data_IF_571596067049
#
_entry.id   IF_571596067049
#
_cell.length_a   1.000
_cell.length_b   1.000
_cell.length_c   1.000
_cell.angle_alpha   90.00
_cell.angle_beta   90.00
_cell.angle_gamma   90.00
#
_symmetry.space_group_name_H-M   'P 1'
#
loop_
_entity.id
_entity.type
_entity.pdbx_description
1 polymer ?
#
# COMPACT_ATOMS: atom_id res chain seq x y z
N UNK A 1 -51.38 27.37 48.84
CA UNK A 1 -51.00 28.51 49.05
C UNK A 1 -49.47 28.74 49.48
N UNK A 2 -48.50 29.18 48.58
CA UNK A 2 -46.93 29.60 48.50
C UNK A 2 -46.40 29.12 49.13
N UNK A 3 -45.53 28.88 48.82
CA UNK A 3 -43.68 29.22 48.72
C UNK A 3 -42.68 28.19 48.05
N UNK A 4 -41.92 28.75 46.92
CA UNK A 4 -41.33 28.22 46.01
C UNK A 4 -39.87 28.07 47.07
N UNK A 5 -39.38 27.37 46.00
CA UNK A 5 -37.27 27.24 46.23
C UNK A 5 -36.87 26.33 45.02
N UNK A 6 -36.41 27.02 44.15
CA UNK A 6 -35.44 26.66 43.01
C UNK A 6 -33.97 26.26 43.59
N UNK A 7 -34.24 24.58 42.64
CA UNK A 7 -32.61 24.30 42.53
C UNK A 7 -31.63 24.67 41.08
N UNK A 8 -31.21 25.76 41.08
CA UNK A 8 -30.37 25.45 40.21
C UNK A 8 -29.31 24.70 40.45
N UNK A 9 -29.25 23.67 39.36
CA UNK A 9 -28.22 23.11 39.19
C UNK A 9 -26.86 23.45 38.08
N UNK A 10 -25.71 24.41 39.56
CA UNK A 10 -24.71 24.39 38.35
C UNK A 10 -24.01 23.34 38.03
N UNK A 11 -24.36 22.93 36.98
CA UNK A 11 -22.95 21.81 36.46
C UNK A 11 -22.65 22.57 35.68
N UNK A 12 -20.77 22.91 36.73
CA UNK A 12 -19.85 23.55 36.25
C UNK A 12 -19.08 22.42 35.43
N UNK A 13 -19.44 21.64 34.47
CA UNK A 13 -18.45 20.81 33.66
C UNK A 13 -16.80 21.06 33.99
N UNK A 14 -16.05 20.58 34.48
CA UNK A 14 -14.47 21.20 34.69
C UNK A 14 -13.38 20.96 33.43
N UNK A 15 -13.55 21.93 33.05
CA UNK A 15 -12.51 22.36 31.76
C UNK A 15 -11.52 21.68 33.01
N UNK A 16 -11.18 20.46 32.39
CA UNK A 16 -9.76 20.01 32.32
C UNK A 16 -8.86 20.82 31.24
N UNK A 17 -7.81 21.96 32.08
CA UNK A 17 -7.07 22.77 31.16
C UNK A 17 -5.85 21.93 31.16
N UNK A 18 -5.29 21.81 29.81
CA UNK A 18 -3.79 21.29 29.83
C UNK A 18 -2.87 21.78 30.65
N UNK A 19 -2.14 20.58 31.35
CA UNK A 19 -1.45 21.06 32.24
C UNK A 19 -0.06 21.09 31.07
N UNK A 20 0.52 22.07 31.06
CA UNK A 20 1.52 23.02 30.24
C UNK A 20 2.86 22.53 31.36
N UNK A 21 3.42 21.06 30.98
CA UNK A 21 4.55 20.08 31.58
C UNK A 21 4.14 18.56 31.22
N UNK A 22 3.13 18.14 31.36
CA UNK A 22 3.32 16.57 30.77
C UNK A 22 4.42 15.99 29.76
N UNK A 23 5.52 15.31 30.05
CA UNK A 23 6.30 14.94 29.08
C UNK A 23 5.01 13.75 28.26
N UNK A 24 3.65 13.84 28.42
CA UNK A 24 2.81 12.56 27.39
C UNK A 24 2.40 14.19 26.01
N UNK A 25 3.03 15.43 26.42
CA UNK A 25 2.89 16.22 25.17
C UNK A 25 3.80 15.89 23.92
N UNK A 26 4.47 15.14 23.92
CA UNK A 26 5.81 15.02 23.45
C UNK A 26 5.69 14.01 22.45
N UNK A 27 4.74 13.23 22.24
CA UNK A 27 4.31 12.23 21.36
C UNK A 27 3.23 13.00 20.03
N UNK A 28 3.27 13.13 19.30
CA UNK A 28 3.05 12.82 17.43
C UNK A 28 1.27 12.19 17.65
N UNK A 29 0.54 13.39 17.68
CA UNK A 29 -1.23 12.27 17.85
C UNK A 29 -1.58 11.70 16.57
N UNK A 30 -2.75 10.39 16.89
CA UNK A 30 -2.79 9.81 15.61
C UNK A 30 -3.56 10.46 14.44
N UNK A 31 -4.06 11.57 14.82
CA UNK A 31 -4.73 12.57 13.88
C UNK A 31 -3.55 13.30 13.27
N UNK A 32 -2.41 13.85 13.78
CA UNK A 32 -1.69 14.31 13.11
C UNK A 32 -0.65 12.89 12.36
N UNK A 33 -0.55 11.81 12.77
CA UNK A 33 0.29 10.88 11.92
C UNK A 33 -0.25 10.57 11.18
N UNK A 34 -1.86 10.76 10.79
CA UNK A 34 -2.75 10.40 9.80
C UNK A 34 -2.89 11.47 8.19
N UNK A 35 -2.45 12.96 8.98
CA UNK A 35 -2.55 13.86 8.03
C UNK A 35 -0.75 13.38 7.72
N UNK A 36 0.10 13.14 7.92
CA UNK A 36 1.30 12.96 7.75
C UNK A 36 1.60 12.15 6.49
N UNK A 37 0.83 10.88 7.03
CA UNK A 37 0.98 10.32 6.08
C UNK A 37 -0.12 10.33 5.53
N UNK A 38 -0.97 11.23 4.83
CA UNK A 38 -1.73 11.08 4.07
C UNK A 38 -1.21 12.16 2.62
N UNK A 39 -0.01 13.11 3.26
CA UNK A 39 0.61 13.82 2.62
C UNK A 39 1.94 13.32 1.78
N UNK A 40 2.51 12.74 3.23
CA UNK A 40 3.44 11.22 2.45
C UNK A 40 3.09 10.74 1.32
N UNK A 41 1.79 10.04 1.22
CA UNK A 41 1.83 9.02 0.15
C UNK A 41 1.07 9.97 -1.13
N UNK A 42 0.27 10.92 -0.68
CA UNK A 42 0.27 11.97 -2.28
C UNK A 42 1.40 12.59 -3.09
N UNK A 43 2.73 12.83 -2.23
CA UNK A 43 3.70 13.40 -2.54
C UNK A 43 4.56 11.97 -3.41
N UNK A 44 4.74 10.46 -2.20
CA UNK A 44 5.01 9.37 -3.06
C UNK A 44 4.36 9.04 -4.83
N UNK A 45 3.07 9.08 -4.46
CA UNK A 45 2.43 9.01 -5.47
C UNK A 45 2.67 9.77 -7.09
N UNK A 46 3.11 10.94 -6.22
CA UNK A 46 4.09 12.00 -7.44
C UNK A 46 4.99 11.91 -8.31
N UNK A 47 5.93 10.91 -7.83
CA UNK A 47 7.31 10.82 -7.88
C UNK A 47 7.57 8.84 -8.60
N UNK A 48 6.29 8.26 -7.70
CA UNK A 48 7.18 6.55 -8.03
C UNK A 48 5.82 5.84 -8.72
N UNK A 49 5.61 5.43 -10.25
CA UNK A 49 5.07 4.43 -10.84
C UNK A 49 4.18 3.38 -9.56
N UNK A 50 3.17 3.28 -9.74
CA UNK A 50 2.08 2.32 -9.07
C UNK A 50 1.47 2.02 -10.18
N UNK A 51 1.42 0.50 -10.06
CA UNK A 51 0.44 -0.25 -10.32
C UNK A 51 -1.38 -0.14 -10.16
N UNK A 52 -2.25 -0.09 -11.27
CA UNK A 52 -3.93 -0.07 -10.88
C UNK A 52 -4.26 -1.46 -10.99
N UNK A 53 -3.63 -2.52 -11.20
CA UNK A 53 -3.61 -3.90 -11.33
C UNK A 53 -5.36 -3.83 -10.36
N UNK A 54 -6.50 -4.26 -10.77
CA UNK A 54 -7.71 -4.08 -9.72
C UNK A 54 -7.63 -5.77 -9.15
N UNK A 55 -6.72 -6.72 -9.63
CA UNK A 55 -6.94 -8.07 -9.37
C UNK A 55 -5.86 -8.24 -8.39
N UNK A 56 -4.88 -7.55 -8.42
CA UNK A 56 -3.76 -7.65 -7.23
C UNK A 56 -4.25 -6.94 -6.00
N UNK A 57 -4.46 -5.66 -6.09
CA UNK A 57 -5.01 -4.43 -5.53
C UNK A 57 -5.92 -5.40 -4.54
N UNK A 58 -7.27 -5.74 -4.60
CA UNK A 58 -8.65 -6.78 -4.32
C UNK A 58 -7.15 -7.69 -3.49
N UNK A 59 -6.88 -8.78 -3.93
CA UNK A 59 -6.15 -9.62 -3.01
C UNK A 59 -5.31 -9.19 -2.20
N UNK A 60 -4.61 -8.03 -2.18
CA UNK A 60 -4.00 -7.59 -1.13
C UNK A 60 -4.28 -6.92 0.08
N UNK A 61 -5.63 -6.39 -0.37
CA UNK A 61 -6.81 -5.60 0.29
C UNK A 61 -7.25 -6.77 1.23
N UNK A 62 -7.63 -7.37 0.91
CA UNK A 62 -8.46 -8.53 0.93
C UNK A 62 -7.41 -9.77 2.54
N UNK A 63 -5.88 -9.53 2.30
CA UNK A 63 -4.76 -9.79 2.98
C UNK A 63 -4.39 -9.03 3.96
N UNK A 64 -4.47 -7.86 3.64
CA UNK A 64 -4.11 -6.94 4.64
C UNK A 64 -5.30 -6.84 5.62
N UNK A 65 -6.63 -6.85 5.56
CA UNK A 65 -7.72 -6.73 6.25
C UNK A 65 -7.68 -8.08 6.91
N UNK A 66 -7.20 -9.30 6.49
CA UNK A 66 -7.40 -10.28 7.39
C UNK A 66 -6.33 -10.56 8.53
N UNK A 67 -5.39 -10.15 8.30
CA UNK A 67 -4.46 -9.71 9.43
C UNK A 67 -4.47 -8.55 9.90
N UNK A 68 -4.78 -7.48 9.19
CA UNK A 68 -5.25 -6.25 10.68
C UNK A 68 -6.38 -6.55 11.28
N UNK A 69 -7.25 -7.52 10.87
CA UNK A 69 -8.46 -8.24 11.93
C UNK A 69 -7.75 -8.46 13.59
N UNK A 70 -6.71 -9.06 13.33
CA UNK A 70 -6.10 -10.17 14.22
C UNK A 70 -4.84 -9.16 14.72
N UNK A 71 -4.56 -7.98 14.28
CA UNK A 71 -3.31 -7.39 14.57
C UNK A 71 -3.51 -6.01 15.72
N UNK A 72 -2.64 -5.27 16.57
CA UNK A 72 -2.71 -4.96 17.71
C UNK A 72 -3.00 -3.32 17.13
N UNK A 73 -3.50 -3.15 15.81
CA UNK A 73 -3.95 -1.35 15.51
C UNK A 73 -5.09 -1.43 16.03
N UNK A 74 -4.76 -0.18 16.49
CA UNK A 74 -6.11 0.52 16.65
C UNK A 74 -7.35 1.28 15.81
N UNK A 75 -6.26 1.45 14.77
CA UNK A 75 -7.08 1.94 13.42
C UNK A 75 -7.03 0.87 12.59
N UNK A 76 -7.80 0.02 11.72
CA UNK A 76 -7.83 -0.68 10.90
C UNK A 76 -8.36 -0.01 9.16
N UNK A 77 -8.05 0.95 9.13
CA UNK A 77 -8.39 1.57 8.03
C UNK A 77 -7.15 1.60 7.18
N UNK A 78 -6.54 0.53 6.44
CA UNK A 78 -5.68 0.80 5.90
C UNK A 78 -5.69 1.28 4.45
N UNK A 79 -4.39 2.12 4.12
CA UNK A 79 -4.61 2.72 2.25
C UNK A 79 -3.13 1.66 1.87
N UNK A 80 -3.88 0.81 0.63
CA UNK A 80 -2.64 -0.03 -0.11
C UNK A 80 -2.36 1.26 -1.37
N UNK A 81 -0.70 1.32 -1.22
CA UNK A 81 -0.07 1.73 -2.55
C UNK A 81 0.17 0.20 -2.72
N UNK A 82 0.24 -0.24 -4.13
CA UNK A 82 1.18 -0.85 -4.97
C UNK A 82 2.34 -0.13 -6.19
N UNK A 83 2.99 -0.35 -6.14
CA UNK A 83 3.96 0.22 -6.59
C UNK A 83 4.51 -0.61 -7.42
N UNK A 84 5.13 -0.31 -8.17
CA UNK A 84 5.60 -0.81 -10.10
C UNK A 84 6.81 -0.83 -9.62
N UNK A 85 7.64 -2.15 -9.58
CA UNK A 85 9.09 -2.33 -8.61
C UNK A 85 9.29 -3.30 -8.44
N UNK A 86 10.08 -4.40 -9.11
CA UNK A 86 11.13 -5.34 -9.29
C UNK A 86 11.75 -5.62 -8.32
N UNK A 87 12.27 -4.59 -7.39
CA UNK A 87 12.84 -4.49 -5.94
C UNK A 87 11.69 -5.76 -5.17
N UNK A 88 12.26 -6.62 -3.94
CA UNK A 88 12.03 -7.07 -2.78
C UNK A 88 11.50 -5.79 -1.73
N UNK A 89 10.25 -4.94 -1.87
CA UNK A 89 10.47 -3.97 -0.52
C UNK A 89 8.51 -4.16 -0.16
N UNK A 90 8.35 -3.60 0.90
CA UNK A 90 6.79 -3.29 1.45
C UNK A 90 7.60 -2.25 2.62
N UNK A 91 6.76 -1.28 2.59
CA UNK A 91 6.66 -0.21 3.97
C UNK A 91 5.49 0.31 5.03
N UNK A 92 5.45 0.62 5.80
CA UNK A 92 4.72 1.03 6.34
C UNK A 92 4.78 2.42 6.91
N UNK A 93 3.51 3.41 6.33
CA UNK A 93 3.92 4.83 6.96
C UNK A 93 2.81 5.40 7.38
N UNK A 94 2.97 6.19 9.09
CA UNK A 94 1.99 6.62 9.67
C UNK A 94 0.77 7.15 9.17
N UNK A 95 -0.21 6.77 10.26
CA UNK A 95 -1.78 7.05 9.16
C UNK A 95 -1.99 5.55 8.53
N UNK A 96 -1.66 4.58 8.47
CA UNK A 96 -2.36 3.54 8.06
C UNK A 96 -2.09 3.21 6.24
N UNK A 97 -0.62 3.56 5.76
CA UNK A 97 -0.88 3.49 4.92
C UNK A 97 0.42 2.59 4.33
N UNK A 98 0.00 1.76 3.68
CA UNK A 98 1.19 0.41 3.29
C UNK A 98 1.58 0.35 1.81
N UNK A 99 2.68 0.61 1.33
CA UNK A 99 3.22 0.54 0.43
C UNK A 99 3.81 -1.53 0.26
N UNK A 100 3.30 -1.63 -1.33
CA UNK A 100 3.97 -2.99 -1.41
C UNK A 100 4.31 -2.81 -3.12
N UNK A 101 5.72 -3.32 -2.81
CA UNK A 101 6.62 -3.48 -4.57
C UNK A 101 5.83 -4.37 -5.05
N UNK A 102 5.51 -4.88 -6.31
CA UNK A 102 5.47 -5.84 -7.33
C UNK A 102 6.36 -6.95 -7.11
N UNK A 103 7.64 -6.35 -6.63
CA UNK A 103 8.89 -7.60 -6.64
C UNK A 103 8.33 -8.28 -5.62
N UNK A 104 7.96 -7.85 -4.27
CA UNK A 104 7.65 -8.28 -3.09
C UNK A 104 7.07 -9.91 -3.50
N UNK A 105 5.87 -9.67 -4.45
CA UNK A 105 5.31 -10.56 -4.42
C UNK A 105 5.91 -12.10 -5.61
N UNK A 106 7.07 -11.47 -6.26
CA UNK A 106 7.84 -12.28 -7.27
C UNK A 106 8.76 -13.03 -6.55
N UNK A 107 9.33 -12.45 -4.83
CA UNK A 107 10.37 -13.13 -4.22
C UNK A 107 9.80 -13.75 -3.43
N UNK A 108 8.35 -13.63 -2.43
CA UNK A 108 7.83 -14.79 -1.78
C UNK A 108 7.14 -15.91 -2.46
N UNK A 109 7.76 -17.10 -1.46
CA UNK A 109 6.98 -18.54 -2.83
C UNK A 109 5.63 -18.79 -2.19
N UNK A 110 5.14 -18.32 -0.76
CA UNK A 110 3.88 -18.63 -0.83
C UNK A 110 3.29 -17.24 -0.12
N UNK A 111 1.74 -17.56 0.06
CA UNK A 111 1.11 -16.25 0.46
C UNK A 111 1.48 -16.17 2.19
N UNK A 112 1.71 -17.23 3.19
CA UNK A 112 2.24 -17.03 4.45
C UNK A 112 3.60 -16.35 4.16
N UNK A 113 4.70 -16.47 3.35
CA UNK A 113 5.72 -15.52 3.27
C UNK A 113 5.29 -14.06 2.91
N UNK A 114 4.53 -14.01 1.92
CA UNK A 114 3.78 -12.34 1.81
C UNK A 114 3.28 -11.89 3.20
N UNK A 115 2.26 -12.49 3.78
CA UNK A 115 1.70 -11.85 4.40
C UNK A 115 2.62 -11.92 6.07
N UNK A 116 3.76 -12.24 6.45
CA UNK A 116 4.74 -12.18 6.70
C UNK A 116 5.58 -11.14 6.78
N UNK A 117 5.79 -10.73 5.52
CA UNK A 117 6.10 -9.15 5.30
C UNK A 117 4.97 -8.03 6.27
N UNK A 118 4.28 -8.32 5.85
CA UNK A 118 2.83 -7.86 5.68
C UNK A 118 2.84 -7.71 7.14
N UNK A 119 2.59 -8.73 7.66
CA UNK A 119 2.43 -8.67 9.36
C UNK A 119 3.47 -7.57 10.34
N UNK A 120 4.41 -7.77 9.83
CA UNK A 120 5.72 -7.37 10.44
C UNK A 120 5.42 -5.92 9.89
N UNK A 121 5.20 -5.18 9.08
CA UNK A 121 4.70 -3.68 8.69
C UNK A 121 3.79 -3.57 9.21
N UNK A 122 2.49 -4.14 9.56
CA UNK A 122 1.52 -3.80 10.41
C UNK A 122 1.70 -3.64 12.15
N UNK A 123 2.77 -4.56 12.34
CA UNK A 123 3.27 -4.35 14.03
C UNK A 123 4.28 -2.74 13.82
N UNK A 124 4.69 -2.79 12.69
CA UNK A 124 5.59 -1.04 12.88
C UNK A 124 4.58 0.06 13.10
N UNK A 125 3.09 -0.46 12.66
CA UNK A 125 2.13 0.85 12.34
C UNK A 125 1.35 0.45 13.99
N UNK A 126 1.26 -1.10 14.36
CA UNK A 126 0.55 -0.41 15.95
C UNK A 126 1.23 -0.11 17.17
N UNK A 127 2.71 -0.76 17.16
CA UNK A 127 3.26 -0.28 17.77
C UNK A 127 4.21 1.14 17.90
N UNK A 128 3.62 2.09 17.00
CA UNK A 128 3.98 3.32 16.82
C UNK A 128 5.34 3.64 16.60
N UNK A 129 6.14 2.94 15.73
CA UNK A 129 7.65 2.70 15.86
C UNK A 129 8.28 3.87 15.41
N UNK A 130 7.77 4.73 13.89
CA UNK A 130 7.65 5.66 14.07
C UNK A 130 8.25 7.29 14.95
N UNK A 131 6.47 7.25 15.57
CA UNK A 131 6.21 8.19 16.31
C UNK A 131 7.60 8.04 18.04
N UNK A 132 7.84 6.39 18.06
CA UNK A 132 8.62 6.20 19.31
C UNK A 132 10.34 6.61 18.38
N UNK A 133 10.55 7.03 17.43
CA UNK A 133 11.54 6.92 17.12
C UNK A 133 11.75 8.50 16.92
N UNK A 134 10.98 9.00 16.58
CA UNK A 134 10.81 10.73 16.47
C UNK A 134 10.75 11.15 17.89
N UNK A 135 10.72 10.69 19.11
CA UNK A 135 10.06 11.06 20.20
C UNK A 135 11.93 10.44 20.87
N UNK A 136 12.15 9.64 20.87
CA UNK A 136 13.79 9.11 20.89
C UNK A 136 14.34 10.14 20.28
N UNK A 137 14.60 10.52 18.82
CA UNK A 137 15.72 11.34 18.73
C UNK A 137 14.96 12.88 19.11
N UNK A 138 14.49 13.39 19.55
CA UNK A 138 14.11 14.37 20.13
C UNK A 138 15.29 14.06 21.79
N UNK A 139 14.50 13.33 22.49
CA UNK A 139 14.98 13.29 23.66
C UNK A 139 16.51 13.07 23.48
N UNK A 140 17.16 12.36 22.76
CA UNK A 140 18.52 12.34 22.81
C UNK A 140 19.47 13.91 22.23
N UNK A 141 18.28 14.73 21.69
CA UNK A 141 19.02 15.96 21.06
C UNK A 141 19.46 16.86 22.03
N UNK A 142 19.24 17.02 23.26
CA UNK A 142 19.99 17.38 24.48
C UNK A 142 20.74 16.95 25.06
N UNK A 143 21.64 15.79 25.50
CA UNK A 143 22.09 14.64 26.22
C UNK A 143 23.43 14.61 24.89
N UNK A 144 23.12 14.66 23.54
CA UNK A 144 24.27 15.06 22.52
C UNK A 144 24.45 16.22 21.89
N UNK A 145 23.63 17.69 21.75
CA UNK A 145 24.26 18.82 22.56
C UNK A 145 25.10 19.23 23.46
N UNK A 146 24.86 18.99 24.72
CA UNK A 146 26.07 18.67 25.92
C UNK A 146 26.97 18.26 25.85
N UNK A 147 27.11 16.59 25.45
CA UNK A 147 28.10 15.91 24.61
C UNK A 147 29.49 17.01 23.60
N UNK A 148 28.65 17.46 22.99
CA UNK A 148 28.95 18.21 21.70
C UNK A 148 29.64 19.24 22.32
N UNK A 149 28.92 19.85 23.29
CA UNK A 149 29.72 21.38 24.06
C UNK A 149 30.75 20.92 24.55
N UNK A 150 30.43 20.05 25.97
CA UNK A 150 31.69 19.75 26.70
C UNK A 150 33.19 18.71 25.81
N UNK A 151 32.83 18.50 24.41
CA UNK A 151 33.88 18.14 23.52
C UNK A 151 34.53 19.49 23.19
N UNK A 152 33.91 20.21 22.73
CA UNK A 152 34.09 21.86 21.95
C UNK A 152 34.64 22.59 22.75
N UNK A 153 34.84 22.45 24.54
CA UNK A 153 35.03 22.86 25.84
C UNK A 153 36.24 22.54 25.62
N UNK A 154 36.41 20.95 26.00
CA UNK A 154 37.68 20.34 25.71
C UNK A 154 38.79 20.48 24.52
N UNK A 155 38.10 20.97 23.42
CA UNK A 155 39.29 20.87 22.46
C UNK A 155 39.63 22.57 22.47
N UNK A 156 38.74 23.59 23.05
CA UNK A 156 39.33 25.23 23.00
C UNK A 156 40.13 25.23 24.50
N UNK A 157 40.06 24.19 25.28
CA UNK A 157 40.56 24.09 26.71
C UNK A 157 42.29 23.05 27.27
N UNK A 158 42.64 22.33 25.85
CA UNK A 158 43.24 21.46 26.08
C UNK A 158 44.83 21.70 25.12
N UNK A 159 44.84 23.06 25.05
CA UNK A 159 45.98 23.53 24.48
C UNK A 159 46.42 22.77 22.71
N UNK A 160 47.82 22.06 22.67
CA UNK A 160 48.39 21.82 21.55
C UNK A 160 47.94 20.29 21.20
N UNK A 161 47.08 19.66 22.64
CA UNK A 161 46.90 18.70 21.79
C UNK A 161 44.95 18.20 21.77
N UNK A 162 45.16 18.54 20.69
CA UNK A 162 44.13 18.83 19.90
C UNK A 162 42.87 17.57 19.52
N UNK A 163 43.79 16.40 19.69
CA UNK A 163 43.16 14.92 19.32
C UNK A 163 42.26 14.42 20.92
N UNK A 164 42.84 15.08 22.45
CA UNK A 164 41.86 14.50 22.93
C UNK A 164 39.93 15.15 22.57
N UNK A 165 40.01 16.53 22.06
CA UNK A 165 38.61 16.98 22.05
C UNK A 165 37.78 16.25 20.91
N UNK A 166 38.70 15.86 19.86
CA UNK A 166 39.05 15.48 18.57
C UNK A 166 38.06 13.51 19.25
N UNK A 167 39.04 13.33 19.84
CA UNK A 167 38.44 11.85 20.83
C UNK A 167 37.15 11.75 21.05
N UNK A 168 36.66 12.92 21.91
CA UNK A 168 35.77 12.82 22.30
C UNK A 168 34.31 13.17 21.55
N UNK A 169 34.75 14.18 20.44
CA UNK A 169 33.62 14.59 19.68
C UNK A 169 33.19 13.13 18.63
N UNK A 170 33.85 12.56 18.13
CA UNK A 170 33.88 11.04 17.90
C UNK A 170 33.07 9.98 18.56
N UNK A 171 33.80 9.74 20.09
CA UNK A 171 33.41 9.11 20.79
C UNK A 171 31.41 9.65 21.01
N UNK A 172 30.98 10.96 21.50
CA UNK A 172 29.75 11.73 21.29
C UNK A 172 29.02 10.82 19.97
N UNK A 173 29.60 11.42 19.00
CA UNK A 173 28.69 11.00 17.37
C UNK A 173 28.37 9.16 17.40
N UNK A 174 29.59 8.26 17.65
CA UNK A 174 29.89 6.93 17.92
C UNK A 174 28.53 6.61 19.05
N UNK A 175 28.44 6.94 19.97
CA UNK A 175 27.43 6.56 20.98
C UNK A 175 26.24 6.92 20.57
N UNK A 176 25.83 8.23 19.80
CA UNK A 176 24.69 8.88 19.47
C UNK A 176 24.27 7.28 18.06
N UNK A 177 25.15 7.27 17.68
CA UNK A 177 24.69 6.56 16.37
C UNK A 177 24.38 4.54 16.90
N UNK A 178 25.08 4.51 17.86
CA UNK A 178 24.90 3.18 18.37
C UNK A 178 23.69 3.11 19.44
N UNK A 179 23.47 3.81 19.79
CA UNK A 179 22.21 4.62 20.27
C UNK A 179 20.62 4.24 19.58
N UNK A 180 20.78 4.76 18.41
CA UNK A 180 19.89 4.48 17.28
C UNK A 180 19.83 3.51 16.52
N UNK A 181 20.97 3.08 16.40
CA UNK A 181 21.39 1.22 15.62
C UNK A 181 20.40 0.54 16.92
N UNK A 182 20.92 0.49 18.04
CA UNK A 182 20.14 -0.40 19.04
C UNK A 182 18.55 -0.08 19.24
N UNK A 183 18.16 1.13 18.94
CA UNK A 183 16.51 1.14 18.93
C UNK A 183 15.80 0.48 17.85
N UNK A 184 16.38 1.03 17.27
CA UNK A 184 16.17 0.10 16.10
C UNK A 184 16.24 -0.92 15.57
N UNK A 185 17.18 -1.75 16.37
CA UNK A 185 17.07 -3.65 16.05
C UNK A 185 15.95 -3.66 17.05
N UNK A 186 15.85 -3.26 18.62
CA UNK A 186 14.30 -3.45 19.53
C UNK A 186 13.44 -3.53 18.51
N UNK A 187 13.15 -2.61 17.75
CA UNK A 187 11.74 -2.17 17.04
C UNK A 187 11.71 -3.01 15.93
N UNK A 188 12.68 -3.96 15.66
CA UNK A 188 12.48 -4.95 14.74
C UNK A 188 12.49 -6.58 15.48
N UNK A 189 12.91 -6.66 16.90
CA UNK A 189 12.59 -7.29 17.52
C UNK A 189 11.35 -7.39 17.47
N UNK A 190 10.82 -6.47 18.04
CA UNK A 190 9.46 -5.87 19.03
C UNK A 190 8.53 -6.71 17.64
N UNK A 191 8.56 -6.29 15.96
CA UNK A 191 7.92 -6.41 14.85
C UNK A 191 7.80 -7.71 14.69
N UNK A 192 8.89 -8.14 14.93
CA UNK A 192 8.89 -9.50 14.22
C UNK A 192 8.01 -10.35 15.32
N UNK A 193 8.26 -10.30 16.35
CA UNK A 193 7.32 -11.10 17.81
C UNK A 193 5.71 -10.68 17.52
N UNK A 194 5.60 -9.43 17.18
CA UNK A 194 4.18 -8.78 17.02
C UNK A 194 3.21 -9.20 15.71
N UNK A 195 4.44 -9.49 14.44
CA UNK A 195 4.04 -9.88 13.44
C UNK A 195 3.91 -11.36 13.53
N UNK A 196 4.43 -11.94 14.36
CA UNK A 196 3.93 -13.31 14.24
C UNK A 196 3.33 -13.81 14.85
N UNK A 197 2.61 -13.00 15.86
CA UNK A 197 1.56 -13.44 16.46
C UNK A 197 0.10 -12.88 15.74
N UNK A 198 0.28 -11.96 15.21
CA UNK A 198 -0.96 -11.95 14.31
C UNK A 198 -1.02 -12.98 13.27
N UNK A 199 0.54 -13.20 12.17
CA UNK A 199 0.17 -14.49 11.75
C UNK A 199 -0.31 -15.78 12.00
N UNK A 200 -0.34 -16.03 13.23
CA UNK A 200 -0.73 -17.02 14.61
C UNK A 200 -2.60 -16.84 14.47
N UNK A 201 -3.14 -15.85 15.26
CA UNK A 201 -3.96 -15.53 15.29
C UNK A 201 -4.95 -15.62 13.97
N UNK A 202 -4.06 -15.13 12.91
CA UNK A 202 -5.19 -15.24 11.09
C UNK A 202 -5.14 -16.74 10.69
N UNK A 203 -4.58 -17.76 11.40
CA UNK A 203 -3.85 -19.27 11.24
C UNK A 203 -3.13 -19.31 10.04
N UNK A 204 -2.35 -18.69 9.74
CA UNK A 204 -1.03 -18.69 8.71
C UNK A 204 0.08 -19.91 9.69
N UNK A 205 1.27 -19.80 8.71
CA UNK A 205 2.26 -20.41 8.81
C UNK A 205 2.94 -19.82 9.74
N UNK A 206 3.57 -20.13 11.09
CA UNK A 206 4.58 -19.37 12.01
C UNK A 206 5.78 -19.68 11.67
N UNK A 207 6.30 -20.41 10.80
CA UNK A 207 7.94 -20.47 9.76
C UNK A 207 8.35 -19.64 8.86
N UNK A 208 6.76 -19.45 8.18
CA UNK A 208 6.68 -18.23 6.93
C UNK A 208 8.16 -16.93 6.96
N UNK A 209 7.91 -16.01 8.24
CA UNK A 209 8.57 -15.00 8.65
C UNK A 209 10.19 -15.86 8.64
N UNK A 210 10.75 -16.77 9.41
CA UNK A 210 12.17 -17.37 9.13
C UNK A 210 12.34 -17.93 7.37
N UNK A 211 11.46 -18.06 7.06
CA UNK A 211 11.50 -18.79 5.47
C UNK A 211 12.30 -17.65 4.67
N UNK A 212 10.79 -16.65 4.37
CA UNK A 212 10.91 -15.43 4.21
C UNK A 212 12.54 -14.36 4.21
N UNK A 213 12.67 -14.58 5.49
CA UNK A 213 14.00 -13.83 6.02
C UNK A 213 15.93 -14.70 4.84
N UNK A 214 14.98 -16.31 5.40
CA UNK A 214 16.21 -16.80 4.70
C UNK A 214 16.22 -16.50 2.90
N UNK A 215 14.97 -16.48 2.62
CA UNK A 215 14.93 -16.25 1.00
C UNK A 215 15.63 -14.61 0.87
N UNK A 216 14.96 -13.51 1.99
CA UNK A 216 16.01 -12.24 1.63
C UNK A 216 17.79 -12.54 1.86
N UNK A 217 18.13 -12.95 2.54
CA UNK A 217 19.60 -13.17 2.83
C UNK A 217 19.99 -14.33 1.64
N UNK A 218 19.86 -15.84 0.78
CA UNK A 218 19.97 -15.79 0.14
C UNK A 218 20.07 -14.90 -1.24
N UNK A 219 19.09 -13.97 -1.87
CA UNK A 219 18.35 -12.91 -2.79
C UNK A 219 19.69 -12.00 -2.39
N UNK A 220 20.32 -11.10 -0.79
CA UNK A 220 21.26 -10.08 -0.59
C UNK A 220 22.93 -11.15 -1.40
N UNK A 221 22.95 -12.33 -0.80
CA UNK A 221 24.34 -12.55 -1.41
C UNK A 221 24.50 -12.70 -2.98
N UNK A 222 23.91 -12.98 -3.48
CA UNK A 222 23.89 -13.03 -5.05
C UNK A 222 23.29 -12.16 -5.94
N UNK A 223 23.23 -10.97 -5.41
CA UNK A 223 22.44 -9.43 -6.20
C UNK A 223 23.97 -8.60 -5.29
N UNK A 224 24.21 -7.82 -6.70
CA UNK A 224 24.96 -6.96 -6.18
C UNK A 224 25.01 -5.63 -4.92
N UNK A 225 23.74 -5.59 -5.13
CA UNK A 225 23.28 -4.76 -3.90
C UNK A 225 21.85 -5.71 -2.86
N UNK A 226 22.28 -5.55 -1.90
CA UNK A 226 20.90 -5.85 -1.08
C UNK A 226 19.58 -5.58 -1.17
N UNK A 227 18.01 -6.04 -1.03
CA UNK A 227 17.43 -5.65 -1.54
C UNK A 227 16.69 -4.17 -0.54
N UNK A 228 16.16 -3.54 -0.93
CA UNK A 228 15.94 -2.37 -0.48
C UNK A 228 15.12 -2.23 0.87
N UNK A 229 14.33 -3.34 1.00
CA UNK A 229 13.51 -3.78 2.53
C UNK A 229 14.91 -3.94 3.52
N UNK A 230 16.30 -4.43 3.32
CA UNK A 230 17.10 -5.03 4.26
C UNK A 230 17.76 -3.72 4.26
N UNK A 231 17.90 -2.75 3.78
CA UNK A 231 18.60 -0.98 4.37
C UNK A 231 17.38 -0.56 5.32
N UNK A 232 16.27 -0.86 5.38
CA UNK A 232 15.35 -0.53 6.50
C UNK A 232 14.99 -1.45 7.45
N UNK A 233 15.18 -2.62 7.48
CA UNK A 233 14.93 -4.28 8.22
C UNK A 233 15.97 -4.99 7.75
N UNK A 234 17.55 -4.20 8.91
CA UNK A 234 18.72 -5.05 8.36
C UNK A 234 17.93 -6.77 9.08
N UNK A 235 18.06 -7.86 8.40
CA UNK A 235 18.33 -9.22 9.00
C UNK A 235 19.00 -10.03 9.05
N UNK A 236 19.13 -10.06 10.27
CA UNK A 236 21.01 -10.89 11.29
C UNK A 236 20.06 -12.19 11.16
N UNK A 237 21.47 -13.40 10.91
CA UNK A 237 21.17 -14.67 11.69
C UNK A 237 20.84 -14.79 13.17
N UNK A 238 20.44 -13.65 14.08
CA UNK A 238 20.35 -13.69 14.99
C UNK A 238 18.46 -13.75 15.12
N UNK A 239 18.14 -12.92 14.67
CA UNK A 239 16.79 -12.33 13.96
C UNK A 239 15.76 -13.88 13.04
N UNK A 240 16.78 -14.53 12.29
CA UNK A 240 16.56 -15.22 12.05
C UNK A 240 16.50 -16.60 13.03
N UNK A 241 17.27 -17.21 13.68
CA UNK A 241 17.43 -17.78 14.81
C UNK A 241 16.55 -17.38 16.07
N UNK A 242 15.99 -16.70 16.27
CA UNK A 242 15.22 -16.14 17.03
C UNK A 242 13.07 -16.55 16.54
N UNK A 243 13.30 -15.52 15.12
CA UNK A 243 12.00 -16.30 14.48
C UNK A 243 11.65 -17.79 14.41
N UNK A 244 13.14 -18.23 13.98
CA UNK A 244 12.91 -19.96 13.80
C UNK A 244 12.20 -20.79 15.28
N UNK A 245 13.36 -20.45 16.27
CA UNK A 245 12.96 -20.72 17.54
C UNK A 245 11.73 -20.33 18.65
N UNK A 246 11.07 -18.94 17.74
CA UNK A 246 9.25 -18.71 18.22
C UNK A 246 8.67 -19.55 17.69
N UNK A 247 8.37 -19.61 16.31
CA UNK A 247 8.00 -20.79 15.40
C UNK A 247 8.38 -22.16 15.87
N UNK A 248 9.24 -22.61 16.68
CA UNK A 248 9.08 -24.30 17.01
C UNK A 248 8.11 -24.11 18.63
N UNK A 249 7.59 -23.28 18.98
CA UNK A 249 6.59 -23.39 20.25
C UNK A 249 5.43 -23.65 19.43
N UNK A 250 5.01 -24.08 18.52
CA UNK A 250 3.99 -24.09 17.79
C UNK A 250 3.81 -25.47 16.58
N UNK A 251 3.14 -26.27 16.46
CA UNK A 251 3.00 -27.74 16.10
C UNK A 251 3.38 -27.49 14.26
N UNK A 252 4.17 -28.18 14.27
CA UNK A 252 4.79 -28.18 12.02
C UNK A 252 3.43 -28.92 11.83
N UNK A 253 2.62 -28.01 10.88
CA UNK A 253 1.66 -28.56 9.98
C UNK A 253 1.93 -28.17 8.81
N UNK A 254 1.18 -28.92 7.78
CA UNK A 254 1.31 -29.01 6.26
C UNK A 254 0.28 -27.65 6.13
N UNK A 255 0.55 -26.46 5.63
CA UNK A 255 -0.18 -25.41 5.11
C UNK A 255 -0.17 -25.32 3.67
N UNK A 256 -1.52 -25.89 3.02
CA UNK A 256 -1.48 -25.49 1.70
C UNK A 256 -1.37 -23.99 1.14
N UNK A 257 -0.42 -24.23 -0.13
CA UNK A 257 -0.16 -23.01 -0.54
C UNK A 257 -1.56 -22.17 -0.90
N UNK A 258 -1.75 -21.14 -1.41
CA UNK A 258 -2.82 -20.22 -1.89
C UNK A 258 -2.68 -20.05 -3.37
N UNK A 259 -3.97 -20.43 -4.53
CA UNK A 259 -3.63 -20.63 -5.47
C UNK A 259 -4.12 -18.90 -5.83
N UNK A 260 -5.09 -18.36 -5.16
CA UNK A 260 -5.08 -16.46 -5.62
C UNK A 260 -3.54 -16.43 -5.69
N UNK A 261 -2.70 -16.16 -4.34
CA UNK A 261 -1.51 -15.75 -4.56
C UNK A 261 -0.62 -16.27 -5.75
N UNK A 262 -1.14 -17.44 -6.17
CA UNK A 262 0.04 -17.78 -7.15
C UNK A 262 -0.38 -17.02 -8.42
N UNK A 263 -1.69 -16.92 -8.79
CA UNK A 263 -2.42 -16.53 -9.95
C UNK A 263 -1.31 -15.00 -9.81
N UNK A 264 -1.59 -14.01 -8.66
CA UNK A 264 -1.24 -12.91 -8.53
C UNK A 264 0.25 -12.46 -8.95
N UNK A 265 1.09 -13.32 -8.34
CA UNK A 265 2.21 -13.26 -8.27
C UNK A 265 2.83 -14.36 -9.94
N UNK A 266 1.70 -14.43 -10.38
CA UNK A 266 2.28 -14.73 -11.79
C UNK A 266 1.81 -13.54 -12.63
N UNK A 267 0.31 -12.97 -12.77
CA UNK A 267 0.26 -12.00 -13.16
C UNK A 267 1.32 -11.02 -13.36
N UNK A 268 2.62 -10.84 -11.83
CA UNK A 268 3.31 -9.43 -12.32
C UNK A 268 4.47 -10.62 -13.06
N UNK A 269 4.46 -11.55 -13.56
CA UNK A 269 5.99 -12.85 -13.34
C UNK A 269 5.54 -12.22 -15.15
N UNK A 270 4.28 -12.06 -15.90
CA UNK A 270 4.17 -12.26 -16.58
C UNK A 270 4.36 -10.84 -17.63
N UNK A 271 3.87 -9.95 -16.84
CA UNK A 271 3.92 -8.56 -17.16
C UNK A 271 5.76 -7.81 -16.82
N UNK A 272 6.30 -8.57 -16.36
CA UNK A 272 8.34 -8.38 -16.44
C UNK A 272 8.09 -8.57 -17.57
N UNK A 273 8.11 -9.55 -18.19
CA UNK A 273 8.52 -10.32 -19.30
C UNK A 273 9.17 -9.25 -20.41
N UNK A 274 10.07 -8.95 -21.24
CA UNK A 274 10.07 -8.16 -22.34
C UNK A 274 9.00 -7.83 -23.53
N UNK A 275 9.18 -9.43 -23.85
CA UNK A 275 7.83 -9.15 -24.99
C UNK A 275 7.19 -10.43 -24.52
N UNK A 276 5.55 -10.23 -25.24
CA UNK A 276 4.69 -11.34 -25.08
C UNK A 276 5.36 -13.01 -25.80
N UNK A 277 5.93 -12.72 -26.73
CA UNK A 277 6.37 -14.11 -27.08
C UNK A 277 7.46 -14.71 -26.18
N UNK A 278 8.31 -14.02 -25.44
CA UNK A 278 9.10 -14.88 -24.52
C UNK A 278 8.20 -15.24 -22.88
N UNK A 279 7.06 -14.23 -23.02
CA UNK A 279 6.53 -15.09 -21.65
C UNK A 279 5.48 -16.57 -22.20
N UNK A 280 5.14 -16.35 -23.24
CA UNK A 280 4.82 -17.54 -24.07
C UNK A 280 5.53 -18.69 -24.15
N UNK A 281 6.88 -18.35 -24.69
CA UNK A 281 7.74 -19.30 -24.57
C UNK A 281 7.84 -19.85 -22.86
N UNK A 282 8.15 -18.82 -22.08
CA UNK A 282 8.38 -19.23 -20.60
C UNK A 282 6.89 -20.40 -20.20
N UNK A 283 6.21 -19.57 -20.14
CA UNK A 283 5.00 -20.23 -19.24
C UNK A 283 4.78 -21.99 -20.22
N UNK A 284 4.63 -21.83 -21.37
CA UNK A 284 4.70 -22.83 -22.21
C UNK A 284 5.68 -24.23 -21.38
N UNK A 285 6.96 -23.90 -21.64
CA UNK A 285 8.12 -24.60 -20.88
C UNK A 285 7.85 -24.99 -19.51
N UNK A 286 7.09 -24.06 -18.55
CA UNK A 286 6.36 -24.32 -17.24
C UNK A 286 5.80 -25.67 -16.99
N UNK A 287 4.46 -24.98 -18.02
CA UNK A 287 3.47 -26.39 -18.35
C UNK A 287 4.05 -27.34 -18.34
N UNK A 288 4.43 -27.54 -19.00
CA UNK A 288 5.56 -28.86 -19.64
C UNK A 288 6.46 -29.34 -18.77
N UNK A 289 7.09 -28.88 -18.22
CA UNK A 289 7.85 -29.67 -17.28
C UNK A 289 7.37 -29.02 -15.82
N UNK A 290 8.12 -29.05 -14.73
CA UNK A 290 8.01 -29.26 -13.21
C UNK A 290 7.68 -27.51 -12.91
N UNK A 291 6.75 -27.74 -12.74
CA UNK A 291 6.10 -25.82 -12.07
C UNK A 291 5.57 -26.24 -10.40
N UNK A 292 6.11 -25.07 -9.75
CA UNK A 292 5.71 -25.25 -8.84
C UNK A 292 3.94 -24.77 -8.20
N UNK A 293 3.36 -23.87 -9.42
CA UNK A 293 2.06 -24.74 -9.31
C UNK A 293 1.70 -24.79 -10.96
N UNK A 294 0.99 -25.54 -10.93
CA UNK A 294 0.31 -26.40 -12.53
C UNK A 294 -0.65 -25.46 -13.44
N UNK A 295 -1.23 -24.80 -12.33
CA UNK A 295 -3.06 -24.09 -13.03
C UNK A 295 -2.42 -22.10 -12.77
N UNK A 296 -1.17 -22.13 -12.04
CA UNK A 296 -0.79 -20.91 -12.30
C UNK A 296 0.28 -20.42 -13.06
N UNK A 297 0.71 -21.21 -13.48
CA UNK A 297 1.68 -21.27 -14.71
C UNK A 297 0.99 -21.60 -16.24
N UNK A 298 -0.14 -22.46 -16.13
CA UNK A 298 -1.30 -22.21 -17.27
C UNK A 298 -1.81 -21.12 -17.32
N UNK A 299 -2.23 -20.61 -16.17
CA UNK A 299 -3.05 -19.10 -15.91
C UNK A 299 -2.03 -17.83 -16.70
N UNK A 300 -0.75 -18.29 -16.39
CA UNK A 300 0.18 -17.08 -17.12
C UNK A 300 0.33 -17.22 -18.66
N UNK A 301 0.58 -18.57 -19.12
CA UNK A 301 0.36 -19.26 -20.51
C UNK A 301 -1.23 -18.39 -21.32
N UNK A 302 -1.91 -18.00 -20.32
CA UNK A 302 -3.21 -17.79 -20.99
C UNK A 302 -3.05 -16.13 -20.98
N UNK A 303 -2.72 -15.68 -19.85
CA UNK A 303 -2.22 -14.35 -19.79
C UNK A 303 -0.72 -13.85 -21.01
N UNK A 304 0.25 -14.93 -20.93
CA UNK A 304 0.99 -14.59 -22.19
C UNK A 304 0.33 -14.77 -23.53
N UNK A 305 -0.66 -15.73 -24.00
CA UNK A 305 -1.40 -16.00 -25.44
C UNK A 305 -1.99 -14.62 -25.54
N UNK A 306 -3.19 -14.26 -24.62
CA UNK A 306 -3.61 -13.32 -24.72
C UNK A 306 -3.22 -11.50 -24.85
N UNK A 307 -1.92 -11.77 -24.42
CA UNK A 307 -0.88 -10.41 -24.49
C UNK A 307 -0.17 -10.31 -25.85
N UNK A 308 -0.27 -11.81 -26.61
CA UNK A 308 0.31 -12.32 -27.94
C UNK A 308 -0.90 -11.85 -28.69
N UNK A 309 -2.18 -11.63 -28.93
CA UNK A 309 -3.18 -11.51 -29.63
C UNK A 309 -3.44 -12.94 -29.64
N UNK A 310 -3.05 -14.42 -29.40
CA UNK A 310 -3.21 -15.64 -29.69
C UNK A 310 -4.26 -16.05 -29.14
N UNK A 311 -5.52 -15.46 -29.47
CA UNK A 311 -6.78 -15.51 -28.61
C UNK A 311 -7.63 -16.59 -28.42
N UNK A 312 -6.92 -17.55 -29.79
CA UNK A 312 -7.63 -19.19 -29.87
C UNK A 312 -7.09 -20.14 -29.37
N UNK A 313 -5.46 -20.23 -28.40
CA UNK A 313 -4.82 -20.77 -27.75
C UNK A 313 -5.38 -20.31 -26.55
N UNK A 314 -5.31 -19.05 -26.26
CA UNK A 314 -5.63 -18.42 -24.97
C UNK A 314 -7.10 -19.04 -24.31
N UNK A 315 -7.64 -19.29 -25.43
CA UNK A 315 -9.33 -20.06 -24.80
C UNK A 315 -8.92 -21.37 -24.83
N UNK A 316 -8.55 -21.73 -25.00
CA UNK A 316 -8.09 -23.39 -25.45
C UNK A 316 -7.03 -23.89 -23.93
N UNK A 317 -6.17 -23.03 -23.74
CA UNK A 317 -5.17 -23.12 -22.41
C UNK A 317 -6.06 -23.07 -20.97
N UNK A 318 -7.14 -22.21 -21.34
CA UNK A 318 -8.24 -21.54 -20.28
C UNK A 318 -8.89 -22.29 -19.96
N UNK A 319 -9.61 -23.35 -21.00
CA UNK A 319 -10.61 -24.47 -20.87
C UNK A 319 -10.61 -24.93 -19.58
N UNK A 320 -9.52 -25.85 -19.33
CA UNK A 320 -9.29 -26.65 -18.68
C UNK A 320 -9.45 -26.35 -16.65
N UNK A 321 -8.93 -24.90 -17.27
CA UNK A 321 -8.59 -24.08 -15.59
C UNK A 321 -10.36 -24.19 -14.94
N UNK A 322 -11.43 -23.67 -15.79
CA UNK A 322 -12.41 -23.05 -15.34
C UNK A 322 -12.94 -24.05 -15.58
N UNK A 323 -12.83 -25.59 -16.40
CA UNK A 323 -13.59 -26.70 -16.05
C UNK A 323 -13.22 -26.98 -14.38
N UNK A 324 -12.22 -27.21 -14.40
CA UNK A 324 -11.55 -27.09 -12.76
C UNK A 324 -12.32 -26.34 -11.56
N UNK A 325 -12.36 -25.28 -11.79
CA UNK A 325 -12.72 -24.11 -10.76
C UNK A 325 -13.61 -23.08 -11.54
N UNK A 326 -14.91 -23.23 -11.95
CA UNK A 326 -16.02 -22.84 -12.87
C UNK A 326 -15.89 -21.19 -11.92
N UNK A 327 -16.29 -21.30 -10.36
CA UNK A 327 -16.76 -20.16 -10.05
C UNK A 327 -15.50 -18.94 -9.66
N UNK A 328 -14.28 -19.28 -9.96
CA UNK A 328 -13.39 -19.13 -9.70
C UNK A 328 -13.16 -17.59 -10.27
N UNK A 329 -12.94 -16.13 -9.18
CA UNK A 329 -13.35 -15.16 -10.19
C UNK A 329 -12.42 -14.59 -10.95
N UNK A 330 -11.17 -14.95 -10.73
CA UNK A 330 -9.44 -14.91 -11.56
C UNK A 330 -9.88 -15.40 -12.61
N UNK A 331 -10.70 -16.21 -12.78
CA UNK A 331 -10.65 -16.96 -14.22
C UNK A 331 -11.84 -16.77 -15.20
N UNK A 332 -12.73 -16.41 -14.80
CA UNK A 332 -13.58 -15.58 -15.13
C UNK A 332 -13.47 -14.63 -15.49
N UNK A 333 -13.01 -13.47 -14.96
CA UNK A 333 -12.16 -12.32 -15.01
C UNK A 333 -11.12 -12.34 -16.62
N UNK A 334 -10.67 -13.35 -16.66
CA UNK A 334 -9.48 -14.32 -17.70
C UNK A 334 -10.03 -14.36 -19.07
N UNK A 335 -11.18 -15.28 -18.56
CA UNK A 335 -12.17 -15.47 -19.68
C UNK A 335 -12.84 -14.61 -20.56
N UNK A 336 -12.86 -13.27 -19.77
CA UNK A 336 -13.69 -11.89 -20.07
C UNK A 336 -12.30 -10.95 -20.67
N UNK A 337 -11.10 -10.94 -19.89
CA UNK A 337 -10.37 -9.71 -20.95
C UNK A 337 -9.81 -10.80 -22.20
N UNK A 338 -9.84 -11.90 -22.28
CA UNK A 338 -9.35 -12.51 -23.89
C UNK A 338 -10.41 -11.91 -24.80
N UNK A 339 -12.20 -12.07 -24.55
CA UNK A 339 -12.90 -11.55 -25.35
C UNK A 339 -12.84 -9.77 -25.85
N UNK A 340 -12.23 -9.30 -24.75
CA UNK A 340 -12.31 -7.65 -24.39
C UNK A 340 -10.90 -7.57 -25.59
N UNK A 341 -10.35 -8.07 -25.59
CA UNK A 341 -8.99 -7.92 -26.10
C UNK A 341 -8.86 -8.63 -27.46
N UNK A 342 -10.04 -9.55 -27.84
CA UNK A 342 -10.66 -9.94 -28.94
C UNK A 342 -11.40 -8.83 -29.48
N UNK A 343 -12.57 -8.38 -29.07
CA UNK A 343 -12.97 -7.01 -29.32
C UNK A 343 -14.61 -7.69 -29.61
N UNK A 344 -14.83 -8.57 -28.61
CA UNK A 344 -16.03 -9.47 -28.77
C UNK A 344 -16.25 -8.84 -27.70
N UNK A 345 -16.86 -7.27 -27.30
CA UNK A 345 -17.34 -7.08 -26.47
C UNK A 345 -18.94 -7.17 -26.47
N UNK A 346 -19.49 -7.49 -26.91
CA UNK A 346 -21.24 -7.80 -26.82
C UNK A 346 -20.95 -8.83 -25.78
N UNK A 347 -20.92 -10.06 -25.94
CA UNK A 347 -20.93 -11.42 -24.77
C UNK A 347 -19.85 -10.73 -23.29
N UNK A 348 -18.86 -10.35 -23.68
CA UNK A 348 -17.99 -9.90 -22.58
C UNK A 348 -18.62 -8.97 -21.50
N UNK A 349 -19.51 -8.12 -22.11
CA UNK A 349 -20.43 -7.28 -20.91
C UNK A 349 -21.56 -7.73 -20.42
N UNK A 350 -21.95 -8.67 -20.94
CA UNK A 350 -22.96 -9.59 -20.65
C UNK A 350 -22.41 -10.46 -19.57
N UNK A 351 -20.70 -11.62 -19.73
CA UNK A 351 -20.54 -12.00 -18.76
C UNK A 351 -20.14 -10.98 -17.80
N UNK A 352 -19.42 -9.82 -17.33
CA UNK A 352 -19.36 -9.14 -16.81
C UNK A 352 -20.85 -8.55 -15.82
N UNK A 353 -21.32 -7.99 -16.68
CA UNK A 353 -23.02 -7.94 -15.85
C UNK A 353 -23.20 -8.77 -15.11
N UNK A 354 -23.32 -9.95 -15.23
CA UNK A 354 -23.75 -11.03 -14.54
C UNK A 354 -22.61 -11.35 -13.43
N UNK A 355 -21.18 -10.94 -13.77
CA UNK A 355 -20.44 -10.99 -12.29
C UNK A 355 -20.82 -10.20 -11.37
N UNK A 356 -20.86 -9.19 -12.00
CA UNK A 356 -21.21 -7.74 -11.17
C UNK A 356 -22.36 -8.01 -10.63
N UNK A 357 -23.83 -8.81 -10.84
CA UNK A 357 -25.10 -8.80 -10.08
C UNK A 357 -24.41 -9.88 -9.28
N UNK A 358 -23.57 -10.96 -9.35
CA UNK A 358 -23.44 -11.69 -8.29
C UNK A 358 -22.23 -11.36 -7.06
N UNK A 359 -21.24 -9.92 -7.43
CA UNK A 359 -19.88 -9.22 -6.78
C UNK A 359 -20.31 -7.86 -7.04
N UNK A 360 -21.47 -7.43 -6.26
CA UNK A 360 -21.81 -5.91 -6.51
C UNK A 360 -20.45 -5.05 -5.93
N UNK A 361 -19.78 -5.66 -4.74
CA UNK A 361 -19.00 -4.71 -4.20
C UNK A 361 -17.16 -4.85 -4.81
N UNK A 362 -17.51 -6.10 -6.29
CA UNK A 362 -15.70 -6.36 -6.21
C UNK A 362 -15.07 -5.38 -6.84
N UNK A 363 -14.47 -4.94 -6.48
CA UNK A 363 -13.37 -4.02 -7.21
C UNK A 363 -12.81 -4.63 -8.76
N UNK A 364 -12.35 -5.93 -8.82
CA UNK A 364 -12.03 -6.49 -9.92
C UNK A 364 -12.89 -6.15 -10.99
N UNK A 365 -14.04 -6.62 -10.73
CA UNK A 365 -15.32 -6.78 -11.32
C UNK A 365 -16.08 -5.80 -11.77
N UNK A 366 -15.90 -4.28 -11.14
CA UNK A 366 -16.37 -3.11 -11.68
C UNK A 366 -15.46 -2.25 -12.23
N UNK A 367 -13.85 -2.32 -12.01
CA UNK A 367 -13.30 -1.61 -12.85
C UNK A 367 -13.23 -2.24 -14.58
N UNK A 368 -13.15 -3.68 -14.13
CA UNK A 368 -12.97 -4.50 -15.49
C UNK A 368 -14.47 -4.42 -16.47
N UNK A 369 -15.61 -4.31 -15.98
CA UNK A 369 -16.94 -3.67 -16.22
C UNK A 369 -16.77 -2.27 -17.18
N UNK A 370 -16.25 -1.47 -16.28
CA UNK A 370 -16.36 0.23 -16.89
C UNK A 370 -15.49 0.02 -17.82
N UNK A 371 -14.00 -0.44 -17.88
CA UNK A 371 -12.94 -0.76 -19.15
C UNK A 371 -13.71 -1.27 -20.13
N UNK A 372 -14.10 -2.41 -20.00
CA UNK A 372 -14.98 -3.06 -21.42
C UNK A 372 -15.61 -2.12 -22.03
N UNK A 373 -16.62 -1.38 -20.87
CA UNK A 373 -18.01 -0.39 -21.34
C UNK A 373 -17.28 0.76 -22.51
N UNK A 374 -16.03 1.39 -22.05
CA UNK A 374 -15.45 2.25 -22.36
C UNK A 374 -14.51 1.88 -23.67
N UNK A 375 -13.82 0.46 -24.21
CA UNK A 375 -13.42 -0.04 -25.07
C UNK A 375 -14.71 -0.51 -26.12
N UNK A 376 -15.58 -0.91 -25.51
CA UNK A 376 -17.15 -1.22 -26.64
C UNK A 376 -17.14 -0.11 -26.96
N UNK A 377 -17.17 1.47 -26.65
CA UNK A 377 -17.39 2.56 -27.03
C UNK A 377 -19.00 3.41 -25.68
N UNK A 378 -19.10 2.45 -25.00
CA UNK A 378 -20.56 3.12 -24.27
C UNK A 378 -19.96 3.85 -23.14
N UNK A 379 -19.85 5.03 -23.27
CA UNK A 379 -18.69 5.88 -22.66
C UNK A 379 -19.52 6.37 -21.35
N UNK A 380 -21.25 6.69 -22.07
CA UNK A 380 -22.12 6.89 -20.77
C UNK A 380 -22.16 6.22 -19.88
N UNK A 381 -22.53 4.55 -20.51
CA UNK A 381 -22.81 3.65 -19.41
C UNK A 381 -21.32 3.57 -18.34
N UNK A 382 -20.46 3.80 -19.45
CA UNK A 382 -18.72 3.30 -17.95
C UNK A 382 -18.65 4.74 -17.13
N UNK A 383 -19.14 5.56 -17.65
CA UNK A 383 -19.08 6.85 -16.98
C UNK A 383 -19.87 7.07 -15.59
N UNK A 384 -21.42 6.48 -15.81
CA UNK A 384 -22.01 6.29 -14.89
C UNK A 384 -21.89 5.33 -14.05
N UNK A 385 -21.28 3.88 -14.32
CA UNK A 385 -20.64 3.29 -13.26
C UNK A 385 -19.05 3.62 -12.41
N UNK A 386 -18.71 4.39 -13.00
CA UNK A 386 -17.60 4.88 -12.43
C UNK A 386 -17.64 6.08 -11.76
N UNK A 387 -18.90 6.79 -11.80
CA UNK A 387 -19.36 8.08 -11.12
C UNK A 387 -19.71 7.21 -9.38
N UNK A 388 -20.71 6.78 -9.76
CA UNK A 388 -20.51 5.76 -8.43
C UNK A 388 -20.05 5.17 -7.40
N UNK A 389 -18.98 4.61 -8.29
CA UNK A 389 -17.63 3.88 -7.73
C UNK A 389 -16.55 4.61 -6.99
N UNK A 390 -16.04 6.13 -7.55
CA UNK A 390 -16.09 6.78 -7.19
C UNK A 390 -15.93 7.91 -5.93
N UNK A 391 -17.46 7.56 -5.31
CA UNK A 391 -17.89 8.14 -4.61
C UNK A 391 -17.67 6.71 -3.03
N UNK A 392 -17.53 5.66 -3.43
CA UNK A 392 -17.32 4.68 -2.66
C UNK A 392 -15.66 4.57 -2.65
N UNK A 393 -15.07 4.45 -3.41
CA UNK A 393 -13.51 4.45 -3.36
C UNK A 393 -12.85 6.02 -4.18
N UNK A 394 -13.08 6.68 -3.11
CA UNK A 394 -12.73 8.12 -3.14
C UNK A 394 -11.44 7.99 -3.06
N UNK A 395 -10.75 7.38 -2.64
CA UNK A 395 -9.33 7.45 -1.88
C UNK A 395 -8.18 6.72 -3.43
N UNK A 396 -9.11 5.80 -4.17
CA UNK A 396 -8.14 5.13 -5.72
C UNK A 396 -8.17 5.91 -6.81
N UNK A 397 -7.03 6.72 -6.84
CA UNK A 397 -6.63 7.82 -7.51
C UNK A 397 -6.91 7.12 -9.69
N UNK A 398 -6.73 5.71 -9.32
CA UNK A 398 -6.99 5.07 -10.60
C UNK A 398 -8.70 5.09 -11.10
N UNK A 399 -9.54 4.67 -10.17
CA UNK A 399 -11.01 5.41 -10.59
C UNK A 399 -11.19 6.44 -11.08
N UNK A 400 -10.64 7.57 -10.40
CA UNK A 400 -10.97 9.46 -10.90
C UNK A 400 -10.06 9.30 -12.41
N UNK A 401 -8.52 8.55 -12.49
CA UNK A 401 -8.33 8.83 -13.83
C UNK A 401 -9.46 8.09 -15.18
N UNK A 402 -9.67 6.79 -14.07
CA UNK A 402 -10.32 6.29 -15.66
C UNK A 402 -11.84 6.95 -16.10
N UNK A 403 -12.07 7.31 -15.27
CA UNK A 403 -13.37 8.30 -14.89
C UNK A 403 -13.27 9.89 -15.63
N UNK A 404 -12.20 10.40 -15.40
CA UNK A 404 -11.75 11.55 -16.24
C UNK A 404 -11.59 11.21 -18.01
N UNK A 405 -11.31 9.91 -18.42
CA UNK A 405 -10.89 9.45 -19.50
C UNK A 405 -12.24 9.57 -20.34
N UNK A 406 -12.98 8.59 -19.59
CA UNK A 406 -14.43 8.47 -19.96
C UNK A 406 -15.56 9.10 -20.53
N UNK A 407 -15.29 10.38 -19.60
CA UNK A 407 -15.61 11.67 -19.52
C UNK A 407 -15.21 11.97 -20.67
N UNK A 408 -14.03 12.59 -21.19
CA UNK A 408 -13.36 12.94 -22.29
C UNK A 408 -14.06 12.37 -23.61
N UNK A 409 -13.91 11.09 -23.39
CA UNK A 409 -14.77 9.85 -24.68
C UNK A 409 -15.97 10.36 -25.08
N UNK A 410 -16.91 10.88 -23.54
CA UNK A 410 -18.25 11.24 -23.47
C UNK A 410 -18.78 12.33 -24.05
N UNK A 411 -17.84 12.87 -23.97
CA UNK A 411 -17.43 14.56 -24.06
C UNK A 411 -18.18 15.62 -23.41
N UNK A 412 -18.61 14.78 -22.44
CA UNK A 412 -18.49 15.85 -20.87
C UNK A 412 -17.37 16.62 -20.10
N UNK A 413 -17.28 17.97 -20.48
CA UNK A 413 -15.87 18.60 -20.14
C UNK A 413 -16.31 18.99 -18.99
N UNK A 414 -16.84 19.13 -18.33
CA UNK A 414 -16.74 19.44 -16.75
C UNK A 414 -16.38 18.47 -16.06
N UNK A 415 -17.35 17.40 -16.40
CA UNK A 415 -16.73 15.72 -15.19
C UNK A 415 -15.26 15.45 -15.91
N UNK A 416 -14.59 16.05 -17.05
CA UNK A 416 -13.45 15.73 -16.84
C UNK A 416 -12.84 16.86 -16.02
N UNK A 417 -12.51 17.71 -16.07
CA UNK A 417 -11.85 18.57 -15.20
C UNK A 417 -12.12 18.33 -13.55
N UNK A 418 -12.98 18.28 -13.23
CA UNK A 418 -14.09 17.37 -12.34
C UNK A 418 -12.93 16.44 -11.65
N UNK A 419 -13.06 15.05 -12.44
CA UNK A 419 -12.61 14.11 -12.00
C UNK A 419 -11.15 14.10 -12.40
N UNK A 420 -10.60 15.03 -13.10
CA UNK A 420 -8.73 15.06 -13.73
C UNK A 420 -8.57 15.66 -11.98
N UNK A 421 -8.69 17.09 -11.66
CA UNK A 421 -8.67 17.12 -10.14
C UNK A 421 -8.77 16.83 -9.35
N UNK A 422 -9.36 16.03 -9.01
CA UNK A 422 -9.51 14.32 -8.15
C UNK A 422 -8.28 13.94 -8.11
N UNK A 423 -8.06 13.58 -9.36
CA UNK A 423 -7.12 12.31 -10.05
C UNK A 423 -5.78 13.14 -9.12
N UNK A 424 -5.77 14.80 -9.40
CA UNK A 424 -4.59 15.52 -9.25
C UNK A 424 -4.04 15.79 -7.71
N UNK A 425 -5.78 16.12 -6.89
CA UNK A 425 -5.32 15.58 -5.34
C UNK A 425 -4.76 14.71 -4.91
N UNK A 426 -5.37 13.46 -5.41
CA UNK A 426 -4.63 12.34 -4.62
C UNK A 426 -3.28 12.11 -5.60
N UNK A 427 -3.24 12.40 -6.11
CA UNK A 427 -1.26 12.82 -6.56
C UNK A 427 -0.25 13.80 -6.17
N UNK A 428 -0.97 14.72 -4.90
CA UNK A 428 -0.23 15.90 -4.70
C UNK A 428 -0.25 16.91 -5.82
N UNK A 429 -0.35 16.76 -7.18
CA UNK A 429 -0.02 17.50 -8.09
C UNK A 429 -1.59 18.54 -8.06
N UNK A 430 -1.06 19.60 -7.02
CA UNK A 430 -2.26 20.58 -6.47
C UNK A 430 -2.43 21.71 -7.45
N UNK A 431 -1.36 22.15 -8.13
CA UNK A 431 -0.75 22.93 -9.47
C UNK A 431 -2.06 22.70 -10.47
N UNK A 432 -2.32 21.33 -11.28
CA UNK A 432 -3.04 20.83 -11.77
C UNK A 432 -3.93 21.03 -11.45
N UNK A 433 -4.48 20.16 -10.16
CA UNK A 433 -5.48 20.09 -9.71
C UNK A 433 -6.33 21.78 -9.66
N UNK A 434 -5.78 22.95 -9.19
CA UNK A 434 -6.13 23.92 -9.17
C UNK A 434 -6.77 24.35 -10.76
N UNK A 435 -5.59 24.13 -11.72
CA UNK A 435 -5.96 24.89 -13.00
C UNK A 435 -7.68 23.68 -13.86
N UNK A 436 -7.50 22.68 -13.17
CA UNK A 436 -8.80 21.87 -13.95
C UNK A 436 -10.05 22.24 -12.80
N UNK A 437 -9.58 22.58 -11.61
CA UNK A 437 -10.85 23.34 -10.90
C UNK A 437 -11.56 24.70 -11.40
N UNK A 438 -10.35 25.38 -11.98
CA UNK A 438 -10.77 26.96 -12.22
C UNK A 438 -11.53 26.50 -14.24
N UNK A 439 -11.08 25.71 -14.53
CA UNK A 439 -12.04 25.59 -16.16
C UNK A 439 -13.13 24.99 -15.57
N UNK A 440 -13.52 23.99 -14.42
CA UNK A 440 -14.77 23.45 -13.95
C UNK A 440 -15.59 24.39 -13.51
N UNK A 441 -14.98 25.38 -12.84
CA UNK A 441 -15.92 26.62 -12.13
C UNK A 441 -16.70 27.84 -13.95
N UNK A 442 -15.64 27.94 -14.58
CA UNK A 442 -16.10 28.38 -15.88
C UNK A 442 -17.32 27.71 -16.39
N UNK A 443 -17.10 26.64 -16.74
CA UNK A 443 -18.14 25.83 -17.43
C UNK A 443 -19.40 25.26 -15.78
N UNK A 444 -19.45 25.59 -14.86
CA UNK A 444 -20.70 25.26 -13.63
C UNK A 444 -21.55 26.26 -13.67
N UNK A 445 -20.98 27.43 -14.46
CA UNK A 445 -22.10 28.67 -14.38
C UNK A 445 -23.40 28.31 -14.36
N UNK A 446 -24.20 29.08 -13.52
CA UNK A 446 -25.89 28.62 -13.80
C UNK A 446 -26.01 27.50 -12.92
N UNK A 447 -25.63 26.44 -12.32
CA UNK A 447 -25.67 25.25 -11.12
C UNK A 447 -25.08 25.67 -9.87
N UNK A 448 -25.55 26.57 -9.11
CA UNK A 448 -24.99 27.05 -7.80
C UNK A 448 -24.51 25.79 -6.98
N UNK A 449 -25.06 24.80 -6.72
CA UNK A 449 -24.59 23.31 -6.12
C UNK A 449 -23.57 23.05 -6.73
N UNK A 450 -23.21 23.13 -7.77
CA UNK A 450 -21.85 22.53 -8.26
C UNK A 450 -20.79 24.02 -8.31
N UNK A 451 -20.99 24.66 -8.07
CA UNK A 451 -20.60 25.93 -8.43
C UNK A 451 -19.68 26.41 -6.63
N UNK A 452 -20.77 26.21 -5.75
CA UNK A 452 -20.06 26.42 -4.26
C UNK A 452 -19.53 24.48 -3.79
N UNK A 453 -19.64 23.88 -4.40
CA UNK A 453 -18.38 23.05 -4.19
C UNK A 453 -16.96 22.70 -4.65
N UNK A 454 -17.27 23.31 -6.39
CA UNK A 454 -15.76 23.63 -6.63
C UNK A 454 -15.09 24.21 -5.78
N UNK A 455 -15.84 25.62 -5.13
CA UNK A 455 -15.00 26.80 -4.83
C UNK A 455 -14.63 26.08 -3.46
N UNK A 456 -15.19 25.56 -2.59
CA UNK A 456 -14.67 24.94 -1.84
C UNK A 456 -13.51 23.73 -1.97
N UNK A 457 -13.76 22.99 -2.90
CA UNK A 457 -12.78 22.34 -3.43
C UNK A 457 -11.22 22.63 -4.00
N UNK A 458 -11.69 24.35 -4.49
CA UNK A 458 -10.41 25.12 -4.71
C UNK A 458 -10.01 25.46 -3.77
N UNK A 459 -10.48 26.05 -2.91
CA UNK A 459 -9.92 26.51 -1.62
C UNK A 459 -9.29 25.49 -1.04
N UNK A 460 -9.15 24.12 -0.63
CA UNK A 460 -8.97 23.10 -0.43
C UNK A 460 -7.33 23.01 -0.77
N UNK A 461 -7.40 23.04 -1.63
CA UNK A 461 -6.29 22.87 -2.91
C UNK A 461 -5.59 24.00 -2.92
N UNK A 462 -5.96 24.99 -2.58
CA UNK A 462 -4.90 26.46 -2.63
C UNK A 462 -4.09 26.39 -1.45
N UNK A 463 -5.10 26.01 -0.20
CA UNK A 463 -4.34 25.64 0.65
C UNK A 463 -3.09 24.60 1.11
N UNK A 464 -3.47 23.19 0.24
CA UNK A 464 -2.77 22.70 0.45
C UNK A 464 -1.24 22.69 -0.45
N UNK A 465 -1.46 24.01 -1.26
CA UNK A 465 -0.27 24.03 -2.42
C UNK A 465 0.36 25.34 -1.63
N UNK A 466 -0.39 25.95 -0.37
CA UNK A 466 0.73 27.11 -0.05
C UNK A 466 1.24 26.25 1.24
N UNK A 467 0.55 24.96 1.79
CA UNK A 467 1.88 24.40 2.64
C UNK A 467 2.68 23.40 2.35
N UNK A 468 2.88 23.03 0.96
CA UNK A 468 3.93 22.48 0.19
C UNK A 468 5.02 23.42 0.01
N UNK A 469 5.27 24.93 -0.11
CA UNK A 469 6.11 25.25 -0.71
C UNK A 469 6.23 26.17 0.61
N UNK A 470 6.65 25.80 1.62
CA UNK A 470 7.51 25.79 2.83
C UNK A 470 7.69 24.09 3.85
#
# INVERSE_FOLDING_TARGET
MILASGIAMNAAAEIELPMLGDTSSSMISPVQERVLGQKWLRLYRSQVPTSSDPLIIDYLEKLLNRLAIHSQLDNKDLELVLVQNDTLNAFAVPGGIIGVHTGLLTYARTENQLAAVLAHELAHLSQRHYARQLEQQKNMAAPFYAGMLASLVLLATSGSNSDAGLAALATTQAAAIDAQLRFSRQNEQEADRIGMQTMIEAGLDPYAASDMFEEMLRGSRYGRRPPEFLLTHPITESRISDARNRAMQYPRKQYDDNLEFQLMRTRIRVRSEETPQLAVKRFKGEVQGDSASADASRYGLVLAYTDAQQFAEARATLKPLLEKDPERLSYLIMANDIEVAARNYKPALKDLEALLDKNPGSHPVIVRYAEALMKAGDYEGSAAVLERYSRQRNKDDYVWYLLAEVYGLAGNILGVHEARAEYFILNGVYDRAQIQLRNALKLAQGNFHRTALLEERLKYVERQRQEQNF
#
